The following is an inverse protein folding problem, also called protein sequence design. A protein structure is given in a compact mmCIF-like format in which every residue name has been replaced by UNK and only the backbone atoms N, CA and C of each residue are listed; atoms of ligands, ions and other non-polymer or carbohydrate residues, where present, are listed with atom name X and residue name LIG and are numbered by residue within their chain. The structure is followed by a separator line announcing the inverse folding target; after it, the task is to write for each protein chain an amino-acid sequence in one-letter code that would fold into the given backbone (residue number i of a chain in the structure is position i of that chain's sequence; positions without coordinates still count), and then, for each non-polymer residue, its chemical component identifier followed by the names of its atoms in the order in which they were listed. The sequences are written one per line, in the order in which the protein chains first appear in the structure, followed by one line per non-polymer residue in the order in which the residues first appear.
data_IF_352249025854
#
_entry.id   IF_352249025854
#
_cell.length_a   1.000
_cell.length_b   1.000
_cell.length_c   1.000
_cell.angle_alpha   90.00
_cell.angle_beta   90.00
_cell.angle_gamma   90.00
#
_symmetry.space_group_name_H-M   'P 1'
#
loop_
_entity.id
_entity.type
_entity.pdbx_description
1 polymer ?
#
# COMPACT_ATOMS: atom_id res chain seq x y z
N UNK A 1 -20.06 45.43 -23.05
CA UNK A 1 -19.91 46.12 -21.67
C UNK A 1 -20.32 44.90 -20.69
N UNK A 2 -19.66 44.16 -20.43
CA UNK A 2 -20.24 42.84 -19.75
C UNK A 2 -20.18 43.27 -18.00
N UNK A 3 -21.82 43.02 -17.50
CA UNK A 3 -21.20 43.46 -16.18
C UNK A 3 -20.65 42.35 -15.01
N UNK A 4 -20.31 43.12 -14.02
CA UNK A 4 -19.30 42.50 -12.76
C UNK A 4 -20.67 41.39 -12.64
N UNK A 5 -19.86 39.96 -12.97
CA UNK A 5 -20.67 38.79 -12.38
C UNK A 5 -20.64 38.87 -10.71
N UNK A 6 -21.38 39.65 -10.12
CA UNK A 6 -21.63 39.30 -8.58
C UNK A 6 -21.66 37.81 -8.12
N UNK A 7 -20.84 36.82 -7.38
CA UNK A 7 -21.39 35.46 -6.84
C UNK A 7 -22.24 35.67 -6.28
N UNK A 8 -22.76 36.37 -5.09
CA UNK A 8 -24.07 36.26 -4.61
C UNK A 8 -24.99 36.54 -5.42
N UNK A 9 -25.40 37.08 -6.38
CA UNK A 9 -26.60 36.66 -7.66
C UNK A 9 -26.82 35.47 -8.35
N UNK A 10 -25.09 34.82 -8.48
CA UNK A 10 -25.38 33.98 -9.38
C UNK A 10 -25.95 32.41 -8.57
N UNK A 11 -25.62 32.78 -6.94
CA UNK A 11 -26.10 31.31 -6.27
C UNK A 11 -27.48 31.84 -5.84
N UNK A 12 -27.89 32.64 -5.85
CA UNK A 12 -29.43 33.42 -5.64
C UNK A 12 -30.11 32.63 -6.55
N UNK A 13 -29.48 32.90 -7.50
CA UNK A 13 -30.33 32.35 -8.46
C UNK A 13 -30.43 30.64 -9.03
N UNK A 14 -29.41 30.21 -8.94
CA UNK A 14 -29.14 28.90 -9.00
C UNK A 14 -29.37 28.08 -7.21
N UNK A 15 -29.84 28.63 -6.67
CA UNK A 15 -30.85 28.14 -5.14
C UNK A 15 -31.79 28.00 -5.40
N UNK A 16 -32.55 29.31 -6.59
CA UNK A 16 -34.04 29.37 -6.46
C UNK A 16 -34.13 28.21 -7.36
N UNK A 17 -33.78 27.92 -9.11
CA UNK A 17 -33.74 27.02 -9.98
C UNK A 17 -33.54 25.88 -9.35
N UNK A 18 -32.62 25.22 -7.97
CA UNK A 18 -32.52 23.79 -7.71
C UNK A 18 -34.10 23.62 -6.53
N UNK A 19 -34.60 24.32 -6.30
CA UNK A 19 -35.37 24.29 -5.21
C UNK A 19 -36.78 23.72 -6.36
N UNK A 20 -37.87 22.41 -5.28
CA UNK A 20 -38.57 22.43 -5.66
C UNK A 20 -39.99 22.73 -6.14
N UNK A 21 -40.02 22.67 -7.54
CA UNK A 21 -40.80 24.23 -8.26
C UNK A 21 -41.95 22.90 -8.69
N UNK A 22 -43.61 23.74 -7.91
CA UNK A 22 -44.79 22.61 -8.32
C UNK A 22 -45.21 22.73 -9.56
N UNK A 23 -45.13 23.96 -10.01
CA UNK A 23 -45.52 24.07 -11.78
C UNK A 23 -44.76 22.92 -12.98
N UNK A 24 -43.97 22.26 -12.54
CA UNK A 24 -43.01 21.51 -13.11
C UNK A 24 -42.64 20.23 -12.60
N UNK A 25 -43.17 19.40 -12.10
CA UNK A 25 -42.97 18.25 -11.19
C UNK A 25 -42.23 17.47 -11.57
N UNK A 26 -42.64 17.18 -12.99
CA UNK A 26 -41.68 16.09 -13.71
C UNK A 26 -40.27 16.53 -14.40
N UNK A 27 -40.25 17.48 -14.07
CA UNK A 27 -38.62 18.00 -14.37
C UNK A 27 -37.57 17.62 -13.00
N UNK A 28 -38.52 18.09 -12.02
CA UNK A 28 -37.62 18.15 -10.87
C UNK A 28 -37.30 16.49 -10.30
N UNK A 29 -38.41 15.05 -10.98
CA UNK A 29 -37.79 13.92 -10.48
C UNK A 29 -36.84 13.95 -11.46
N UNK A 30 -37.12 14.14 -12.88
CA UNK A 30 -35.98 13.15 -13.24
C UNK A 30 -34.56 14.18 -13.05
N UNK A 31 -34.67 15.42 -12.85
CA UNK A 31 -33.31 15.70 -12.27
C UNK A 31 -32.61 15.04 -11.11
N UNK A 32 -33.76 15.08 -9.82
CA UNK A 32 -33.28 14.39 -8.58
C UNK A 32 -32.83 12.59 -9.03
N UNK A 33 -33.63 12.28 -10.04
CA UNK A 33 -32.94 10.53 -9.99
C UNK A 33 -31.58 10.49 -11.31
N UNK A 34 -31.38 11.47 -12.07
CA UNK A 34 -30.18 12.05 -12.27
C UNK A 34 -29.07 12.40 -11.51
N UNK A 35 -29.43 13.43 -10.61
CA UNK A 35 -28.18 13.55 -9.70
C UNK A 35 -28.13 12.22 -8.86
N UNK A 36 -29.00 11.38 -7.96
CA UNK A 36 -28.72 10.53 -7.58
C UNK A 36 -27.92 9.37 -8.13
N UNK A 37 -28.54 8.77 -9.86
CA UNK A 37 -27.47 7.87 -10.34
C UNK A 37 -26.09 8.82 -10.44
N UNK A 38 -25.32 9.77 -10.89
CA UNK A 38 -23.91 9.96 -10.45
C UNK A 38 -23.79 10.44 -9.47
N UNK A 39 -24.57 10.83 -8.39
CA UNK A 39 -24.04 10.40 -7.22
C UNK A 39 -23.05 8.86 -6.86
N UNK A 40 -24.24 8.00 -7.32
CA UNK A 40 -23.89 6.82 -6.80
C UNK A 40 -23.08 6.05 -7.61
N UNK A 41 -23.00 6.18 -9.06
CA UNK A 41 -21.82 5.75 -9.79
C UNK A 41 -20.45 6.85 -9.17
N UNK A 42 -20.02 8.05 -8.84
CA UNK A 42 -18.86 8.44 -8.82
C UNK A 42 -18.67 8.29 -7.70
N UNK A 43 -19.76 7.58 -6.46
CA UNK A 43 -19.50 7.36 -5.30
C UNK A 43 -18.28 5.71 -5.38
N UNK A 44 -19.16 5.19 -6.24
CA UNK A 44 -18.79 3.97 -6.31
C UNK A 44 -17.24 3.61 -6.85
N UNK A 45 -17.21 4.25 -7.73
CA UNK A 45 -15.64 4.94 -8.57
C UNK A 45 -14.67 4.88 -7.20
N UNK A 46 -14.93 6.19 -6.71
CA UNK A 46 -14.13 6.56 -5.53
C UNK A 46 -13.74 5.63 -4.76
N UNK A 47 -14.88 4.54 -4.34
CA UNK A 47 -14.36 3.14 -3.17
C UNK A 47 -13.91 2.42 -3.94
N UNK A 48 -13.76 1.75 -4.94
CA UNK A 48 -13.13 0.94 -5.92
C UNK A 48 -11.83 1.62 -6.03
N UNK A 49 -11.45 3.27 -6.00
CA UNK A 49 -10.22 3.38 -6.35
C UNK A 49 -9.57 3.20 -4.88
N UNK A 50 -10.28 3.77 -4.12
CA UNK A 50 -9.49 4.10 -2.50
C UNK A 50 -9.23 2.59 -2.14
N UNK A 51 -9.84 1.50 -2.16
CA UNK A 51 -9.67 -0.12 -1.91
C UNK A 51 -8.73 -0.28 -2.48
N UNK A 52 -8.30 -0.44 -3.52
CA UNK A 52 -6.80 -0.69 -4.60
C UNK A 52 -6.11 0.04 -4.53
N UNK A 53 -5.88 0.95 -4.12
CA UNK A 53 -4.91 2.02 -3.71
C UNK A 53 -4.13 1.56 -2.11
N UNK A 54 -5.23 1.48 -1.16
CA UNK A 54 -5.18 0.87 0.26
C UNK A 54 -4.39 -0.56 0.20
N UNK A 55 -5.41 -1.30 -0.69
CA UNK A 55 -5.41 -2.46 -0.37
C UNK A 55 -3.35 -2.81 -0.94
N UNK A 56 -3.51 -2.10 -2.19
CA UNK A 56 -2.10 -2.43 -2.82
C UNK A 56 -0.61 -1.98 -1.88
N UNK A 57 -0.99 -0.80 -1.63
CA UNK A 57 -0.10 -0.52 -0.38
C UNK A 57 0.02 -1.36 0.69
N UNK A 58 -0.94 -1.76 1.35
CA UNK A 58 -0.57 -2.36 2.61
C UNK A 58 0.03 -3.84 2.36
N UNK A 59 -0.92 -4.29 0.77
CA UNK A 59 0.07 -5.94 0.48
C UNK A 59 1.61 -5.59 0.09
N UNK A 60 2.22 -4.59 -0.34
CA UNK A 60 3.08 -4.22 -0.75
C UNK A 60 4.24 -4.16 0.38
N UNK A 61 3.44 -3.02 1.57
CA UNK A 61 4.63 -3.14 2.76
C UNK A 61 4.41 -4.07 3.47
N UNK A 62 3.49 -5.29 3.62
CA UNK A 62 3.36 -6.51 4.47
C UNK A 62 4.80 -7.76 3.21
N UNK A 63 4.54 -8.17 1.98
CA UNK A 63 5.20 -8.80 1.20
C UNK A 63 6.67 -8.38 1.27
N UNK A 64 7.12 -6.96 1.44
CA UNK A 64 8.19 -6.65 1.45
C UNK A 64 9.36 -6.25 2.99
N UNK A 65 8.56 -6.50 3.74
CA UNK A 65 8.86 -6.84 4.89
C UNK A 65 8.91 -8.59 5.73
N UNK A 66 8.51 -9.03 5.10
CA UNK A 66 8.56 -10.64 5.49
C UNK A 66 9.29 -11.63 4.18
N UNK A 67 9.45 -11.00 2.93
CA UNK A 67 10.23 -11.56 1.84
C UNK A 67 11.26 -10.61 0.95
N UNK A 68 11.94 -10.60 1.02
CA UNK A 68 13.28 -10.02 -0.16
C UNK A 68 12.69 -10.20 -1.11
N UNK A 69 12.69 -9.24 -2.10
CA UNK A 69 12.75 -9.58 -3.71
C UNK A 69 13.12 -10.16 -4.32
N UNK A 70 14.27 -10.72 -4.09
CA UNK A 70 15.04 -11.73 -4.60
C UNK A 70 16.06 -11.98 -3.68
N UNK A 71 15.84 -13.65 -3.56
CA UNK A 71 16.66 -14.23 -2.54
C UNK A 71 17.26 -15.86 -3.45
N UNK A 72 18.66 -15.47 -2.53
CA UNK A 72 19.51 -16.74 -4.15
C UNK A 72 20.04 -17.80 -2.76
N UNK A 73 19.33 -18.98 -3.03
CA UNK A 73 20.03 -19.97 -1.87
C UNK A 73 20.84 -20.96 -3.22
N UNK A 74 21.28 -21.88 -2.44
CA UNK A 74 22.39 -22.62 -3.09
C UNK A 74 21.55 -23.83 -2.58
N UNK A 75 21.67 -24.91 -3.49
CA UNK A 75 20.82 -26.69 -2.73
C UNK A 75 22.10 -27.25 -2.38
N UNK A 76 23.07 -27.12 -1.42
CA UNK A 76 24.37 -27.77 -1.28
C UNK A 76 25.08 -27.49 0.38
N UNK A 77 26.34 -27.57 -0.13
CA UNK A 77 27.35 -26.19 0.86
C UNK A 77 27.33 -25.22 1.46
N UNK A 78 26.31 -24.43 1.52
CA UNK A 78 25.69 -23.23 1.18
C UNK A 78 26.44 -22.05 0.26
N UNK A 79 26.24 -20.77 0.52
CA UNK A 79 27.14 -19.85 -0.59
C UNK A 79 27.96 -19.63 -0.09
N UNK A 80 29.21 -19.79 -0.66
CA UNK A 80 30.54 -19.34 -0.83
C UNK A 80 31.16 -18.21 -0.38
N UNK A 81 31.84 -17.24 0.22
CA UNK A 81 32.17 -16.31 0.33
C UNK A 81 32.76 -15.70 -0.55
N UNK A 82 33.25 -16.23 -1.98
CA UNK A 82 33.93 -15.85 -2.76
C UNK A 82 32.40 -15.45 -3.88
N UNK A 83 31.43 -16.50 -3.62
CA UNK A 83 30.82 -16.10 -4.77
C UNK A 83 29.52 -14.37 -4.36
N UNK A 84 29.34 -14.02 -3.16
CA UNK A 84 29.11 -12.88 -2.24
C UNK A 84 30.18 -12.01 -2.63
N UNK A 85 31.61 -12.10 -2.76
CA UNK A 85 32.26 -10.95 -3.27
C UNK A 85 31.91 -10.42 -4.59
N UNK A 86 31.89 -11.86 -5.36
CA UNK A 86 31.65 -11.31 -7.04
C UNK A 86 30.30 -10.95 -6.99
N UNK A 87 29.09 -11.18 -6.46
CA UNK A 87 27.84 -10.27 -6.64
C UNK A 87 27.55 -8.59 -5.94
N UNK A 88 28.55 -8.39 -4.97
CA UNK A 88 29.05 -7.00 -4.77
C UNK A 88 29.80 -6.36 -5.76
N UNK A 89 30.69 -6.83 -6.25
CA UNK A 89 31.31 -6.00 -7.14
C UNK A 89 30.56 -5.88 -8.24
N UNK A 90 30.16 -6.92 -8.88
CA UNK A 90 29.17 -6.77 -10.13
C UNK A 90 27.73 -5.53 -10.13
N UNK A 91 27.11 -5.77 -8.99
CA UNK A 91 25.96 -4.82 -8.54
C UNK A 91 26.35 -3.83 -7.34
N UNK A 92 27.28 -2.95 -7.32
CA UNK A 92 27.71 -2.33 -6.35
C UNK A 92 26.19 -1.36 -5.33
N UNK A 93 25.20 -1.64 -6.22
CA UNK A 93 24.24 -0.12 -6.02
C UNK A 93 23.14 -0.85 -5.34
N UNK A 94 23.56 -2.57 -5.10
CA UNK A 94 22.23 -3.65 -4.79
C UNK A 94 22.82 -3.47 -3.47
N UNK A 95 21.94 -3.31 -2.39
CA UNK A 95 21.94 -3.78 -0.78
C UNK A 95 22.17 -5.37 -0.54
N UNK A 96 22.77 -5.72 -0.09
CA UNK A 96 22.86 -7.36 0.14
C UNK A 96 23.23 -7.38 1.25
N UNK A 97 22.77 -8.57 1.98
CA UNK A 97 22.92 -8.50 3.52
C UNK A 97 22.65 -10.75 3.07
N UNK A 98 23.81 -11.20 3.63
CA UNK A 98 23.83 -12.59 3.89
C UNK A 98 23.17 -13.29 4.84
N UNK A 99 22.13 -14.03 5.02
CA UNK A 99 21.28 -14.72 6.34
C UNK A 99 21.96 -16.07 5.66
N UNK A 100 21.52 -16.53 7.01
CA UNK A 100 21.13 -18.45 7.54
C UNK A 100 19.88 -18.64 7.91
N UNK A 101 19.39 -19.69 7.50
CA UNK A 101 18.08 -20.19 8.44
C UNK A 101 18.15 -21.75 8.51
N UNK A 102 17.95 -22.26 9.83
CA UNK A 102 17.56 -23.13 10.38
C UNK A 102 16.58 -23.81 10.56
N UNK A 103 15.86 -24.56 11.21
CA UNK A 103 15.13 -24.89 11.75
C UNK A 103 15.35 -25.61 13.28
N UNK A 104 15.01 -24.74 14.25
CA UNK A 104 15.32 -25.14 15.81
C UNK A 104 14.11 -25.69 16.63
N UNK A 105 14.29 -26.46 17.70
CA UNK A 105 13.63 -26.63 18.76
C UNK A 105 14.05 -26.04 20.13
N UNK A 106 13.32 -25.13 20.39
CA UNK A 106 13.90 -24.51 21.32
C UNK A 106 12.79 -25.14 22.79
N UNK A 107 13.14 -25.25 23.98
CA UNK A 107 13.27 -25.50 25.26
C UNK A 107 12.58 -24.69 26.36
N UNK A 108 12.15 -24.32 26.44
CA UNK A 108 12.01 -23.61 28.07
C UNK A 108 11.09 -24.27 29.27
N UNK A 109 11.28 -24.68 30.53
CA UNK A 109 10.92 -25.27 31.07
C UNK A 109 10.30 -26.59 30.81
N UNK A 110 9.01 -26.86 30.99
CA UNK A 110 8.25 -27.83 30.11
C UNK A 110 7.60 -27.67 28.82
N UNK A 111 7.87 -26.53 28.36
CA UNK A 111 7.11 -26.29 26.93
C UNK A 111 8.53 -26.20 25.94
N UNK A 112 8.35 -27.09 25.03
CA UNK A 112 8.88 -27.35 23.53
C UNK A 112 8.17 -26.97 22.25
N UNK A 113 8.56 -25.58 21.78
CA UNK A 113 8.16 -24.53 20.65
C UNK A 113 9.92 -25.41 19.19
N UNK A 114 9.06 -25.83 17.89
CA UNK A 114 9.73 -25.46 16.96
C UNK A 114 9.55 -24.04 16.63
N UNK A 115 10.94 -23.38 15.83
CA UNK A 115 10.66 -22.39 15.42
C UNK A 115 11.80 -22.49 14.08
N UNK A 116 11.91 -21.04 13.66
CA UNK A 116 12.68 -20.85 12.55
C UNK A 116 14.16 -20.30 12.97
N UNK A 117 15.58 -20.10 13.10
CA UNK A 117 16.27 -19.27 13.45
C UNK A 117 17.12 -19.06 11.89
N UNK A 118 16.92 -17.70 12.15
CA UNK A 118 17.75 -16.59 11.17
C UNK A 118 18.89 -16.02 11.87
N UNK A 119 20.30 -16.19 11.49
CA UNK A 119 21.37 -16.01 11.52
C UNK A 119 21.90 -14.72 10.36
N UNK A 120 21.62 -13.10 10.81
CA UNK A 120 21.75 -12.27 9.76
C UNK A 120 23.10 -11.32 10.52
N UNK A 121 23.71 -10.88 9.77
CA UNK A 121 24.55 -9.51 9.77
C UNK A 121 23.92 -8.17 10.63
N UNK A 122 23.81 -8.08 11.65
CA UNK A 122 22.67 -6.77 12.41
C UNK A 122 23.13 -5.72 11.21
N UNK A 123 23.53 -5.20 10.65
CA UNK A 123 24.28 -3.89 10.60
C UNK A 123 24.32 -4.08 8.99
N UNK A 124 23.97 -4.92 8.18
CA UNK A 124 24.02 -4.95 6.82
C UNK A 124 22.44 -4.79 6.60
N UNK A 125 22.00 -6.00 7.94
CA UNK A 125 19.84 -5.91 7.96
C UNK A 125 19.52 -4.98 8.08
N UNK A 126 19.75 -4.38 9.23
CA UNK A 126 19.06 -2.68 9.68
C UNK A 126 19.24 -1.88 8.45
N UNK A 127 20.06 -2.03 7.61
CA UNK A 127 20.32 -1.04 6.47
C UNK A 127 19.27 -1.52 5.34
N UNK A 128 18.49 -2.63 5.51
CA UNK A 128 17.80 -3.06 4.44
C UNK A 128 16.27 -3.21 4.87
N UNK A 129 16.29 -3.71 6.65
CA UNK A 129 14.99 -3.76 7.05
C UNK A 129 14.53 -3.03 7.65
N UNK A 130 13.16 -2.02 7.55
CA UNK A 130 13.25 -0.92 8.39
C UNK A 130 12.14 -1.21 9.77
N UNK A 131 11.63 -2.54 9.98
CA UNK A 131 11.36 -3.44 10.96
C UNK A 131 12.23 -4.07 12.11
N UNK A 132 13.69 -4.34 11.26
CA UNK A 132 14.48 -5.21 11.82
C UNK A 132 15.19 -4.11 12.55
N UNK A 133 15.36 -2.56 12.06
CA UNK A 133 15.85 -1.62 12.48
C UNK A 133 15.08 -1.11 13.80
N UNK A 134 14.07 -1.28 13.70
CA UNK A 134 13.07 -0.49 15.05
C UNK A 134 12.90 -1.85 16.03
N UNK A 135 13.23 -3.06 15.84
CA UNK A 135 13.49 -3.80 16.80
C UNK A 135 15.08 -4.38 17.89
N UNK A 136 16.02 -3.67 16.89
CA UNK A 136 17.47 -3.49 17.70
C UNK A 136 17.09 -2.36 18.59
#
# INVERSE_FOLDING_TARGET
MALPSDPRVVRRIVRHYLRYDPENPFIFISALLAFLGITAGVMVLMIAMGIMNGTQKEFEKKLFVMNYPLTVVSYGEGVRHSTLEKIHKEFPEMKISPFYSTQVIARYGDGIQGGILYGVDFAKEASLNPIFAKAL
#
